data_IF_870822730103
#
_entry.id   IF_870822730103
#
_cell.length_a   1.000
_cell.length_b   1.000
_cell.length_c   1.000
_cell.angle_alpha   90.00
_cell.angle_beta   90.00
_cell.angle_gamma   90.00
#
_symmetry.space_group_name_H-M   'P 1'
#
loop_
_entity.id
_entity.type
_entity.pdbx_description
1 polymer ?
#
# COMPACT_ATOMS: atom_id res chain seq x y z
N UNK A 1 35.35 -65.13 -11.51
CA UNK A 1 35.45 -63.85 -12.02
C UNK A 1 34.63 -62.56 -12.09
N UNK A 2 34.02 -61.71 -11.15
CA UNK A 2 33.07 -61.26 -10.56
C UNK A 2 33.06 -59.99 -12.05
N UNK A 3 32.08 -59.42 -12.85
CA UNK A 3 31.38 -58.44 -14.20
C UNK A 3 31.81 -57.22 -12.83
N UNK A 4 32.35 -55.87 -12.80
CA UNK A 4 31.94 -55.07 -12.52
C UNK A 4 30.29 -54.19 -12.72
N UNK A 5 29.79 -53.99 -11.77
CA UNK A 5 28.58 -53.28 -11.73
C UNK A 5 28.50 -52.20 -12.21
N UNK A 6 27.84 -51.97 -13.40
CA UNK A 6 28.20 -50.62 -14.02
C UNK A 6 27.30 -49.51 -13.10
N UNK A 7 27.81 -48.90 -12.73
CA UNK A 7 27.22 -47.12 -11.98
C UNK A 7 26.23 -46.67 -13.07
N UNK A 8 24.70 -46.90 -12.50
CA UNK A 8 23.59 -46.22 -13.45
C UNK A 8 24.05 -44.71 -13.02
N UNK A 9 24.11 -43.52 -13.99
CA UNK A 9 24.29 -42.40 -13.23
C UNK A 9 22.41 -42.33 -13.55
N UNK A 10 22.28 -41.69 -12.45
CA UNK A 10 20.41 -41.22 -12.05
C UNK A 10 21.06 -39.71 -13.25
N UNK A 11 19.15 -39.60 -13.55
CA UNK A 11 19.38 -38.41 -14.60
C UNK A 11 19.36 -37.40 -13.24
N UNK A 12 19.78 -36.19 -13.55
CA UNK A 12 19.51 -34.71 -13.10
C UNK A 12 18.02 -34.53 -12.64
N UNK A 13 18.22 -34.31 -11.17
CA UNK A 13 16.81 -34.09 -10.93
C UNK A 13 15.87 -33.19 -11.76
N UNK A 14 14.61 -32.74 -11.88
CA UNK A 14 14.43 -31.81 -13.02
C UNK A 14 14.11 -30.78 -12.05
N UNK A 15 14.66 -30.78 -10.96
CA UNK A 15 14.28 -29.41 -10.72
C UNK A 15 15.75 -28.14 -10.70
N UNK A 16 16.50 -28.92 -11.51
CA UNK A 16 17.78 -28.03 -11.70
C UNK A 16 17.57 -27.71 -12.46
N UNK A 17 17.12 -28.29 -13.85
CA UNK A 17 16.65 -27.78 -15.30
C UNK A 17 15.48 -26.59 -15.41
N UNK A 18 15.11 -26.69 -14.37
CA UNK A 18 13.64 -25.55 -14.34
C UNK A 18 14.10 -23.83 -13.78
N UNK A 19 15.80 -24.04 -13.60
CA UNK A 19 16.20 -22.92 -12.72
C UNK A 19 16.58 -22.11 -13.55
N UNK A 20 16.42 -20.55 -13.75
CA UNK A 20 17.32 -19.39 -15.14
C UNK A 20 18.56 -19.74 -14.29
N UNK A 21 19.75 -19.43 -15.18
CA UNK A 21 21.22 -19.61 -14.78
C UNK A 21 21.55 -18.18 -13.80
N UNK A 22 20.67 -17.25 -13.30
CA UNK A 22 20.86 -16.18 -12.57
C UNK A 22 19.65 -16.16 -11.10
N UNK A 23 19.40 -17.33 -11.20
CA UNK A 23 18.36 -17.17 -9.91
C UNK A 23 19.53 -18.00 -8.71
N UNK A 24 19.54 -17.39 -7.20
CA UNK A 24 20.44 -17.62 -6.22
C UNK A 24 19.57 -18.36 -5.78
N UNK A 25 19.86 -19.40 -4.71
CA UNK A 25 19.31 -20.31 -4.02
C UNK A 25 18.48 -19.48 -3.11
N UNK A 26 17.05 -20.01 -3.10
CA UNK A 26 16.12 -19.30 -1.83
C UNK A 26 16.72 -19.07 -0.39
N UNK A 27 16.90 -18.34 0.22
CA UNK A 27 17.26 -17.94 1.78
C UNK A 27 16.91 -18.99 2.24
N UNK A 28 17.11 -19.11 3.52
CA UNK A 28 16.31 -20.17 4.67
C UNK A 28 15.14 -19.43 5.07
N UNK A 29 14.26 -19.77 5.78
CA UNK A 29 13.01 -19.42 6.20
C UNK A 29 13.36 -18.34 7.18
N UNK A 30 14.36 -18.55 8.02
CA UNK A 30 14.42 -17.56 9.04
C UNK A 30 14.81 -16.61 8.80
N UNK A 31 16.14 -16.71 7.94
CA UNK A 31 16.51 -15.41 7.28
C UNK A 31 15.78 -14.46 6.05
N UNK A 32 14.57 -15.70 5.78
CA UNK A 32 13.93 -14.39 4.64
C UNK A 32 12.60 -13.32 5.83
N UNK A 33 12.43 -14.26 6.82
CA UNK A 33 11.66 -13.79 7.68
C UNK A 33 12.34 -12.89 8.14
N UNK A 34 13.16 -12.62 8.65
CA UNK A 34 14.37 -11.34 9.44
C UNK A 34 14.29 -10.32 8.40
N UNK A 35 14.45 -10.88 7.37
CA UNK A 35 14.48 -9.64 6.60
C UNK A 35 13.34 -8.99 6.26
N UNK A 36 12.36 -9.52 6.00
CA UNK A 36 10.91 -9.12 6.05
C UNK A 36 10.45 -8.47 6.82
N UNK A 37 11.29 -8.70 8.17
CA UNK A 37 10.79 -7.91 9.43
C UNK A 37 11.14 -6.76 9.71
N UNK A 38 12.58 -6.85 9.31
CA UNK A 38 13.47 -5.35 9.52
C UNK A 38 13.18 -4.74 8.78
N UNK A 39 12.52 -4.99 7.19
CA UNK A 39 11.82 -4.10 5.85
C UNK A 39 10.15 -3.31 6.39
N UNK A 40 9.62 -4.19 7.00
CA UNK A 40 8.36 -4.03 7.42
C UNK A 40 8.71 -2.65 8.64
N UNK A 41 9.49 -2.93 9.79
CA UNK A 41 9.86 -1.86 10.88
C UNK A 41 10.64 -0.83 10.45
N UNK A 42 11.45 -0.57 9.15
CA UNK A 42 12.04 0.25 8.61
C UNK A 42 10.65 1.41 8.06
N UNK A 43 9.79 0.71 7.11
CA UNK A 43 8.81 0.85 6.41
C UNK A 43 7.78 1.97 7.67
N UNK A 44 7.78 1.23 9.11
CA UNK A 44 7.24 1.58 9.68
C UNK A 44 7.63 2.84 10.73
N UNK A 45 8.99 3.05 10.97
CA UNK A 45 9.87 3.98 11.12
C UNK A 45 9.92 5.20 10.26
N UNK A 46 9.72 5.40 9.10
CA UNK A 46 9.59 6.25 7.91
C UNK A 46 8.46 6.75 8.24
N UNK A 47 7.43 6.01 8.10
CA UNK A 47 5.78 6.67 8.35
C UNK A 47 5.60 7.66 9.56
N UNK A 48 6.23 7.71 10.75
CA UNK A 48 6.32 8.94 11.68
C UNK A 48 6.64 10.02 11.25
N UNK A 49 7.25 10.17 10.12
CA UNK A 49 7.66 11.54 9.54
C UNK A 49 6.69 11.88 9.07
N UNK A 50 7.00 13.57 8.77
CA UNK A 50 5.87 14.39 8.20
C UNK A 50 5.62 13.92 6.73
N UNK A 51 4.45 13.92 6.52
CA UNK A 51 4.10 13.49 5.04
C UNK A 51 3.93 14.82 3.96
N UNK A 52 3.88 14.16 2.41
CA UNK A 52 3.46 15.01 1.68
C UNK A 52 2.39 15.85 1.79
N UNK A 53 2.60 17.52 1.91
CA UNK A 53 1.81 18.65 2.18
C UNK A 53 0.99 18.48 3.65
N UNK A 54 1.31 18.23 4.37
CA UNK A 54 1.07 18.07 5.95
C UNK A 54 0.98 19.22 6.03
N UNK A 55 -0.13 20.04 7.01
CA UNK A 55 0.14 21.85 6.82
C UNK A 55 -0.16 22.65 5.92
N UNK A 56 -0.44 21.92 4.59
CA UNK A 56 -0.13 22.52 3.54
C UNK A 56 -1.50 23.03 3.05
N UNK A 57 -2.69 23.60 3.40
CA UNK A 57 -3.82 24.29 2.72
C UNK A 57 -3.54 25.10 1.76
N UNK A 58 -4.60 25.06 1.02
CA UNK A 58 -5.65 24.63 1.39
C UNK A 58 -5.80 23.28 0.15
N UNK A 59 -5.02 23.12 -0.18
CA UNK A 59 -5.13 22.16 -1.08
C UNK A 59 -3.08 21.04 -0.72
N UNK A 60 -3.89 20.08 0.77
CA UNK A 60 -3.00 19.13 0.86
C UNK A 60 -2.63 18.15 0.19
N UNK A 61 -1.29 17.23 0.41
CA UNK A 61 -0.40 16.61 -0.52
C UNK A 61 -1.52 15.20 -0.99
N UNK A 62 -0.50 14.39 -1.24
CA UNK A 62 -0.52 12.85 -2.02
C UNK A 62 -1.63 12.01 -0.53
N UNK A 63 -1.39 12.24 0.80
CA UNK A 63 -2.12 11.78 1.85
C UNK A 63 -3.50 12.00 1.42
N UNK A 64 -4.02 13.52 1.55
CA UNK A 64 -5.37 14.05 1.15
C UNK A 64 -6.03 13.48 0.17
N UNK A 65 -5.34 13.23 -0.84
CA UNK A 65 -5.57 13.01 -2.00
C UNK A 65 -6.41 11.26 -2.18
N UNK A 66 -5.57 10.53 -1.77
CA UNK A 66 -5.46 9.05 -1.41
C UNK A 66 -6.84 8.57 -0.04
N UNK A 67 -6.75 9.47 0.73
CA UNK A 67 -8.24 10.18 1.77
C UNK A 67 -9.41 10.32 0.65
N UNK A 68 -9.32 11.31 -0.01
CA UNK A 68 -10.26 11.72 -0.67
C UNK A 68 -10.99 10.72 -1.84
N UNK A 69 -10.30 10.06 -2.51
CA UNK A 69 -10.40 8.71 -3.05
C UNK A 69 -11.19 7.39 -2.41
N UNK A 70 -10.59 7.30 -0.99
CA UNK A 70 -11.33 6.78 -0.32
C UNK A 70 -12.72 7.11 0.28
N UNK A 71 -13.11 8.57 0.48
CA UNK A 71 -14.30 9.02 0.62
C UNK A 71 -15.21 8.61 -1.06
N UNK A 72 -14.89 9.46 -2.04
CA UNK A 72 -15.71 9.53 -2.75
C UNK A 72 -16.22 7.39 -3.41
N UNK A 73 -14.85 6.94 -3.50
CA UNK A 73 -15.09 5.27 -3.35
C UNK A 73 -16.15 4.90 -2.54
N UNK A 74 -16.48 5.58 -1.51
CA UNK A 74 -17.15 4.93 -0.53
C UNK A 74 -18.89 5.12 -0.31
N UNK A 75 -19.10 6.86 -0.76
CA UNK A 75 -19.81 7.44 -0.66
C UNK A 75 -20.90 7.43 -2.05
N UNK A 76 -19.97 7.11 -2.84
CA UNK A 76 -20.28 7.68 -4.94
C UNK A 76 -20.64 6.32 -5.34
N UNK A 77 -21.55 6.32 -6.39
CA UNK A 77 -21.65 5.30 -7.75
C UNK A 77 -20.50 5.40 -8.45
N UNK A 78 -20.18 4.12 -8.66
CA UNK A 78 -19.38 4.19 -9.67
C UNK A 78 -19.55 4.96 -10.98
N UNK A 79 -20.37 5.38 -11.17
CA UNK A 79 -20.91 6.05 -12.37
C UNK A 79 -20.13 6.97 -12.31
N UNK A 80 -20.04 7.65 -10.80
CA UNK A 80 -19.82 9.21 -10.98
C UNK A 80 -18.34 9.37 -10.47
N UNK A 81 -17.60 8.43 -9.85
CA UNK A 81 -16.02 8.31 -9.57
C UNK A 81 -15.11 9.35 -10.31
N UNK A 82 -15.27 9.36 -11.49
CA UNK A 82 -14.91 10.00 -12.71
C UNK A 82 -15.00 11.14 -13.63
N UNK A 83 -16.63 11.79 -12.88
CA UNK A 83 -16.98 12.64 -13.33
C UNK A 83 -17.28 13.83 -12.58
N UNK A 84 -17.53 15.00 -12.69
CA UNK A 84 -17.74 16.21 -12.09
C UNK A 84 -18.89 16.05 -11.11
N UNK A 85 -19.48 16.27 -10.86
CA UNK A 85 -21.09 16.20 -9.77
C UNK A 85 -20.82 17.19 -8.67
N UNK A 86 -21.96 17.56 -8.18
CA UNK A 86 -21.96 18.02 -6.89
C UNK A 86 -21.50 17.84 -5.67
N UNK A 87 -20.77 16.45 -5.74
CA UNK A 87 -20.27 15.86 -4.61
C UNK A 87 -18.84 15.55 -4.66
N UNK A 88 -18.26 15.40 -5.81
CA UNK A 88 -17.39 15.05 -6.86
C UNK A 88 -16.53 16.30 -7.63
N UNK A 89 -15.69 17.17 -7.03
CA UNK A 89 -15.12 17.77 -7.77
C UNK A 89 -13.60 17.71 -8.11
N UNK A 90 -13.53 17.38 -9.87
CA UNK A 90 -12.04 16.62 -10.32
C UNK A 90 -11.30 17.74 -10.23
N UNK A 91 -11.11 19.29 -9.89
CA UNK A 91 -10.63 19.92 -9.55
C UNK A 91 -9.93 19.69 -8.08
N UNK A 92 -10.17 19.36 -7.30
CA UNK A 92 -9.68 19.20 -6.29
C UNK A 92 -9.39 17.28 -5.78
N UNK A 93 -8.37 16.69 -5.76
CA UNK A 93 -8.24 15.31 -6.07
C UNK A 93 -8.85 14.56 -6.73
N UNK A 94 -9.21 14.98 -7.74
CA UNK A 94 -10.13 14.12 -9.17
C UNK A 94 -9.55 12.84 -8.66
N UNK A 95 -9.94 11.55 -9.11
CA UNK A 95 -9.33 9.85 -9.11
C UNK A 95 -8.95 10.16 -10.72
N UNK A 96 -7.36 10.23 -10.97
CA UNK A 96 -6.64 10.16 -11.98
C UNK A 96 -6.56 8.29 -11.91
N UNK A 97 -6.23 7.72 -11.39
CA UNK A 97 -5.54 6.27 -11.48
C UNK A 97 -6.85 5.07 -11.96
N UNK A 98 -6.24 4.03 -13.21
CA UNK A 98 -7.54 3.79 -13.40
C UNK A 98 -7.89 2.66 -12.34
N UNK A 99 -9.81 1.90 -12.96
CA UNK A 99 -10.47 1.35 -12.02
C UNK A 99 -10.18 0.70 -11.15
N UNK A 100 -9.26 -0.28 -11.09
CA UNK A 100 -8.60 -0.94 -10.37
C UNK A 100 -8.29 -0.35 -8.85
N UNK A 101 -7.05 0.99 -9.20
CA UNK A 101 -6.73 1.45 -8.11
C UNK A 101 -8.44 2.48 -7.57
N UNK A 102 -9.19 2.74 -8.01
CA UNK A 102 -10.72 3.22 -7.44
C UNK A 102 -10.96 2.33 -6.89
N UNK A 103 -11.23 0.73 -6.61
CA UNK A 103 -11.55 -0.51 -6.05
C UNK A 103 -10.81 -0.72 -4.99
N UNK A 104 -9.53 -0.81 -5.02
CA UNK A 104 -8.20 -0.81 -3.89
C UNK A 104 -8.86 0.04 -3.07
N UNK A 105 -9.36 1.35 -3.59
CA UNK A 105 -9.51 2.82 -2.67
C UNK A 105 -10.76 2.23 -1.94
N UNK A 106 -11.85 1.84 -2.12
CA UNK A 106 -12.98 1.68 -1.91
C UNK A 106 -12.99 0.70 -0.83
N UNK A 107 -11.83 -0.26 -1.17
CA UNK A 107 -12.01 -1.90 -0.13
C UNK A 107 -10.71 -1.07 1.46
N UNK A 108 -10.30 -0.08 1.13
CA UNK A 108 -9.46 0.58 2.16
C UNK A 108 -10.15 1.51 2.87
N UNK A 109 -11.25 1.84 2.19
CA UNK A 109 -12.42 3.21 2.53
C UNK A 109 -13.26 2.26 3.30
N UNK A 110 -13.54 0.96 3.47
CA UNK A 110 -14.80 -0.06 4.30
C UNK A 110 -13.88 0.03 5.56
N UNK A 111 -12.35 -0.28 5.34
CA UNK A 111 -12.01 -0.58 6.80
C UNK A 111 -11.10 0.54 7.20
N UNK A 112 -11.38 1.70 7.03
CA UNK A 112 -11.00 3.17 7.44
C UNK A 112 -12.59 3.17 8.48
N UNK A 113 -13.36 3.55 7.31
CA UNK A 113 -14.47 3.92 8.02
C UNK A 113 -15.37 2.95 9.32
N UNK A 114 -14.97 2.01 9.32
CA UNK A 114 -14.97 1.09 10.21
C UNK A 114 -15.00 1.24 11.85
N UNK A 115 -13.30 2.36 11.68
CA UNK A 115 -12.45 2.47 12.96
C UNK A 115 -12.42 4.25 12.84
N UNK A 116 -12.07 4.62 12.23
CA UNK A 116 -12.78 6.16 12.03
C UNK A 116 -13.42 7.20 10.80
N UNK A 117 -14.84 6.67 11.02
CA UNK A 117 -15.70 7.36 9.79
C UNK A 117 -15.47 8.99 9.34
N UNK A 118 -14.88 9.28 10.44
CA UNK A 118 -14.87 11.05 10.20
C UNK A 118 -13.83 11.07 9.16
N UNK A 119 -12.67 10.20 9.13
CA UNK A 119 -11.49 10.64 8.27
C UNK A 119 -12.10 10.17 6.86
N UNK A 120 -13.11 9.56 6.45
CA UNK A 120 -13.71 9.50 5.03
C UNK A 120 -15.18 9.84 4.96
N UNK A 121 -15.51 10.74 6.08
CA UNK A 121 -17.29 11.54 5.52
C UNK A 121 -17.50 12.48 4.60
N UNK A 122 -18.08 12.50 3.51
CA UNK A 122 -18.31 13.31 2.46
C UNK A 122 -18.53 14.73 2.56
N UNK A 123 -17.66 15.55 1.80
CA UNK A 123 -17.71 16.41 2.31
C UNK A 123 -16.99 17.49 3.22
N UNK A 124 -16.89 16.80 4.66
CA UNK A 124 -17.27 17.20 6.13
C UNK A 124 -15.14 16.80 6.33
N UNK A 125 -15.12 15.54 5.44
CA UNK A 125 -13.22 15.14 6.14
C UNK A 125 -12.17 15.45 5.03
N UNK A 126 -12.53 16.79 4.01
CA UNK A 126 -11.42 17.59 3.46
C UNK A 126 -10.79 18.27 4.45
N UNK A 127 -9.18 17.82 4.34
CA UNK A 127 -8.39 18.56 5.33
C UNK A 127 -8.19 18.08 6.37
N UNK A 128 -9.20 16.68 6.54
CA UNK A 128 -8.94 16.31 8.14
C UNK A 128 -7.43 15.47 8.76
N UNK A 129 -7.30 16.42 9.32
CA UNK A 129 -5.58 16.12 10.04
C UNK A 129 -6.17 16.11 11.80
N UNK A 130 -6.53 14.77 12.10
CA UNK A 130 -6.76 14.32 13.19
C UNK A 130 -5.73 14.67 14.47
N UNK A 131 -5.70 15.71 15.39
CA UNK A 131 -5.17 16.48 16.40
C UNK A 131 -4.30 15.70 17.08
N UNK A 132 -4.51 13.86 17.30
CA UNK A 132 -4.02 13.05 17.77
C UNK A 132 -2.86 12.37 17.04
N UNK A 133 -2.61 13.08 15.86
CA UNK A 133 -1.04 12.99 15.03
C UNK A 133 -0.68 13.79 15.85
N UNK A 134 -0.66 14.74 16.47
CA UNK A 134 0.37 15.65 17.08
C UNK A 134 1.14 15.08 18.46
N UNK A 135 1.28 14.33 18.74
CA UNK A 135 1.95 13.45 19.95
C UNK A 135 3.75 14.10 19.84
N UNK A 136 3.64 14.87 20.92
CA UNK A 136 4.79 16.11 21.44
C UNK A 136 6.21 15.84 21.03
N UNK A 137 6.44 15.59 19.82
CA UNK A 137 7.73 16.25 19.53
C UNK A 137 7.82 17.42 18.55
N UNK A 138 7.19 18.62 18.24
CA UNK A 138 7.73 19.33 17.44
C UNK A 138 7.40 20.37 18.31
N UNK A 139 7.02 20.88 19.73
CA UNK A 139 6.92 22.35 19.83
C UNK A 139 8.08 22.62 20.73
N UNK A 140 9.09 22.21 21.25
CA UNK A 140 10.49 22.78 21.44
C UNK A 140 11.10 22.55 20.99
N UNK A 141 12.20 23.15 19.87
CA UNK A 141 13.01 23.66 18.95
C UNK A 141 12.75 24.82 18.16
#
# INVERSE_FOLDING_TARGET
MAKPKKSRNSAPDPSVAARLPWQPSAPPLATALLISFAALLLRALVSVGPYSGQGAAPKFGDYEAQRHWMELTLHLPSSDWYRNTSDNDLAHWGLDYPPLSAYQSRLHAHLINASLPDAVALRSSRGFESQESYGHLWTNI
#
